data_IF_293880394976
#
_entry.id   IF_293880394976
#
_cell.length_a   1.000
_cell.length_b   1.000
_cell.length_c   1.000
_cell.angle_alpha   90.00
_cell.angle_beta   90.00
_cell.angle_gamma   90.00
#
_symmetry.space_group_name_H-M   'P 1'
#
loop_
_entity.id
_entity.type
_entity.pdbx_description
1 polymer ?
#
# COMPACT_ATOMS: atom_id res chain seq x y z
N UNK A 1 8.42 24.86 2.12
CA UNK A 1 9.05 24.51 0.38
C UNK A 1 9.21 22.82 1.07
N UNK A 2 8.94 22.14 0.18
CA UNK A 2 9.14 20.58 0.07
C UNK A 2 10.25 20.00 -0.95
N UNK A 3 11.04 19.44 -0.45
CA UNK A 3 12.01 18.79 -2.00
C UNK A 3 12.31 17.34 -1.04
N UNK A 4 11.77 16.23 -1.70
CA UNK A 4 11.60 15.03 -1.24
C UNK A 4 12.08 13.98 -2.77
N UNK A 5 13.11 13.34 -2.49
CA UNK A 5 13.47 12.14 -3.65
C UNK A 5 13.43 11.16 -3.00
N UNK A 6 13.10 10.48 -4.25
CA UNK A 6 12.94 8.83 -4.21
C UNK A 6 13.68 8.59 -5.35
N UNK A 7 14.44 7.14 -5.11
CA UNK A 7 15.39 6.72 -5.66
C UNK A 7 15.24 5.72 -6.72
N UNK A 8 14.05 5.45 -6.57
CA UNK A 8 12.59 4.67 -7.55
C UNK A 8 11.54 5.25 -7.95
N UNK A 9 10.97 5.56 -8.66
CA UNK A 9 9.45 6.03 -8.98
C UNK A 9 8.56 4.95 -8.71
N UNK A 10 9.18 3.94 -8.62
CA UNK A 10 7.91 2.97 -8.57
C UNK A 10 7.39 3.15 -7.04
N UNK A 11 8.25 3.44 -6.08
CA UNK A 11 7.37 3.74 -4.95
C UNK A 11 6.34 4.09 -4.83
N UNK A 12 6.44 5.83 -4.94
CA UNK A 12 4.92 6.52 -5.57
C UNK A 12 3.99 6.03 -6.58
N UNK A 13 4.45 5.76 -7.37
CA UNK A 13 3.44 4.91 -8.47
C UNK A 13 2.27 3.91 -7.66
N UNK A 14 3.13 2.68 -6.94
CA UNK A 14 2.66 1.80 -6.42
C UNK A 14 1.46 1.86 -4.89
N UNK A 15 2.04 3.48 -4.52
CA UNK A 15 1.16 3.91 -3.57
C UNK A 15 -0.02 4.59 -4.50
N UNK A 16 0.13 5.60 -5.13
CA UNK A 16 -0.90 6.25 -5.55
C UNK A 16 -1.97 5.57 -6.67
N UNK A 17 -1.02 4.26 -7.43
CA UNK A 17 -1.84 3.20 -7.89
C UNK A 17 -2.90 1.92 -7.06
N UNK A 18 -2.39 2.05 -5.83
CA UNK A 18 -3.15 1.40 -5.03
C UNK A 18 -4.74 2.47 -4.12
N UNK A 19 -3.83 3.98 -3.96
CA UNK A 19 -5.30 4.25 -3.31
C UNK A 19 -6.27 4.97 -4.40
N UNK A 20 -5.62 5.14 -5.46
CA UNK A 20 -6.77 5.39 -6.14
C UNK A 20 -8.01 4.36 -6.98
N UNK A 21 -7.96 3.19 -6.13
CA UNK A 21 -9.34 2.23 -5.84
C UNK A 21 -9.83 2.47 -4.79
N UNK A 22 -9.53 3.26 -4.13
CA UNK A 22 -10.56 3.73 -2.71
C UNK A 22 -11.16 4.89 -3.19
N UNK A 23 -10.50 5.93 -3.56
CA UNK A 23 -10.44 7.46 -3.63
C UNK A 23 -10.02 8.05 -4.80
N UNK A 24 -10.35 9.17 -5.88
CA UNK A 24 -10.43 10.03 -6.81
C UNK A 24 -9.02 10.84 -6.01
N UNK A 25 -9.46 11.54 -5.16
CA UNK A 25 -8.44 12.62 -4.58
C UNK A 25 -7.92 12.21 -2.96
N UNK A 26 -6.82 13.02 -2.96
CA UNK A 26 -6.56 12.54 -1.59
C UNK A 26 -5.55 13.66 -0.90
N UNK A 27 -5.02 13.68 0.00
CA UNK A 27 -3.85 14.69 0.51
C UNK A 27 -2.48 13.59 0.68
N UNK A 28 -1.19 14.05 0.29
CA UNK A 28 -0.11 14.28 0.47
C UNK A 28 0.36 14.96 1.81
N UNK A 29 0.43 14.47 3.10
CA UNK A 29 0.75 15.41 4.27
C UNK A 29 2.07 15.40 4.51
N UNK A 30 2.60 16.80 4.32
CA UNK A 30 4.54 16.23 4.16
C UNK A 30 4.32 17.03 5.49
N UNK A 31 5.70 16.68 6.44
CA UNK A 31 6.04 17.81 7.32
C UNK A 31 7.78 16.83 7.89
N UNK A 32 8.34 16.85 8.70
CA UNK A 32 9.84 16.93 8.90
C UNK A 32 10.12 15.32 8.77
N UNK A 33 9.19 14.38 9.31
CA UNK A 33 9.22 13.20 9.69
C UNK A 33 9.09 12.15 8.29
N UNK A 34 8.14 13.23 7.39
CA UNK A 34 8.23 12.34 6.63
C UNK A 34 6.87 12.73 5.45
N UNK A 35 6.42 11.69 4.59
CA UNK A 35 4.77 12.38 3.80
C UNK A 35 4.37 10.48 4.45
N UNK A 36 3.06 11.36 4.76
CA UNK A 36 1.88 10.68 4.94
C UNK A 36 0.45 10.49 3.81
N UNK A 37 0.31 9.65 3.91
CA UNK A 37 -1.06 9.52 3.33
C UNK A 37 -2.25 8.28 4.09
N UNK A 38 -3.37 9.33 4.09
CA UNK A 38 -4.73 8.78 4.40
C UNK A 38 -5.67 8.69 3.76
N UNK A 39 -6.65 7.78 3.08
CA UNK A 39 -7.39 7.88 2.29
C UNK A 39 -8.38 6.89 2.47
N UNK A 40 -9.63 6.88 2.67
CA UNK A 40 -10.93 6.02 3.29
C UNK A 40 -12.31 6.07 1.82
N UNK A 41 -12.16 4.77 1.66
CA UNK A 41 -13.19 4.61 0.68
C UNK A 41 -14.50 5.64 0.66
N UNK A 42 -15.45 6.05 -0.32
CA UNK A 42 -16.58 6.45 -0.33
C UNK A 42 -17.65 5.66 0.44
N UNK A 43 -17.75 4.01 0.86
CA UNK A 43 -18.53 3.54 1.39
C UNK A 43 -17.56 2.86 2.50
N UNK A 44 -16.69 3.81 3.08
CA UNK A 44 -16.31 3.56 4.63
C UNK A 44 -15.48 2.03 5.26
N UNK A 45 -15.54 1.01 4.04
CA UNK A 45 -15.19 0.02 4.26
C UNK A 45 -13.83 -0.56 4.44
N UNK A 46 -13.04 0.15 3.71
CA UNK A 46 -11.96 0.27 4.00
C UNK A 46 -10.28 1.49 3.59
N UNK A 47 -9.82 1.55 4.71
CA UNK A 47 -8.72 2.73 4.92
C UNK A 47 -7.36 2.34 4.29
N UNK A 48 -6.55 2.86 3.23
CA UNK A 48 -5.44 2.97 2.95
C UNK A 48 -4.77 4.17 4.33
N UNK A 49 -3.59 3.64 4.81
CA UNK A 49 -2.78 4.60 5.48
C UNK A 49 -1.42 4.14 5.18
N UNK A 50 -0.44 5.33 5.03
CA UNK A 50 0.62 4.81 4.52
C UNK A 50 1.90 6.27 5.11
N UNK A 51 2.92 6.02 5.85
CA UNK A 51 3.86 6.95 6.06
C UNK A 51 5.30 6.43 5.34
N UNK A 52 5.84 7.72 4.62
CA UNK A 52 7.06 7.48 3.95
C UNK A 52 8.01 8.18 4.97
N UNK A 53 8.97 7.79 5.85
CA UNK A 53 9.75 8.28 6.56
C UNK A 53 10.93 9.35 5.90
N UNK A 54 11.16 10.65 6.51
CA UNK A 54 12.27 11.15 5.62
C UNK A 54 13.70 10.86 4.98
N UNK A 55 13.74 9.62 6.55
CA UNK A 55 14.95 9.03 6.34
C UNK A 55 15.28 7.94 4.70
N UNK A 56 14.03 7.62 4.36
CA UNK A 56 13.46 7.16 2.82
C UNK A 56 13.91 7.70 1.71
N UNK A 57 14.04 9.00 1.90
CA UNK A 57 14.36 9.88 0.25
C UNK A 57 15.85 10.68 0.57
N UNK A 58 16.57 10.76 -0.70
CA UNK A 58 17.23 11.67 -0.49
C UNK A 58 17.88 12.47 -1.86
N UNK A 59 17.80 13.59 -1.68
CA UNK A 59 17.45 14.66 -0.31
C UNK A 59 15.89 14.64 0.10
N UNK A 60 16.16 15.00 1.09
CA UNK A 60 14.55 15.31 1.80
C UNK A 60 14.51 16.59 2.63
N UNK A 61 13.79 17.61 2.42
CA UNK A 61 13.31 18.90 3.10
C UNK A 61 11.92 19.21 2.91
N UNK A 62 11.19 19.62 4.19
CA UNK A 62 9.69 20.33 4.61
C UNK A 62 10.20 20.96 5.43
N UNK A 63 10.08 22.16 5.19
CA UNK A 63 10.62 23.17 6.23
C UNK A 63 8.92 23.35 6.92
N UNK A 64 8.00 23.09 6.67
CA UNK A 64 6.28 23.30 7.65
C UNK A 64 5.58 22.19 6.82
N UNK A 65 4.52 21.86 7.63
CA UNK A 65 3.12 21.06 7.21
C UNK A 65 2.57 21.65 6.09
N UNK A 66 2.78 20.60 4.99
CA UNK A 66 2.33 20.60 3.27
C UNK A 66 1.15 20.39 2.82
N UNK A 67 0.25 19.64 3.20
CA UNK A 67 -0.85 19.08 2.62
C UNK A 67 -0.79 19.13 1.07
N UNK A 68 -0.43 18.47 0.35
CA UNK A 68 -0.61 18.49 -1.26
C UNK A 68 -1.86 17.58 -1.54
N UNK A 69 -2.59 18.67 -2.00
CA UNK A 69 -3.99 18.07 -2.42
C UNK A 69 -4.48 17.33 -4.10
N UNK A 70 -4.05 16.02 -4.01
CA UNK A 70 -4.03 15.71 -5.63
C UNK A 70 -5.02 14.74 -6.10
N UNK A 71 -5.68 15.31 -7.46
CA UNK A 71 -6.50 14.23 -8.14
C UNK A 71 -5.08 13.49 -8.83
N UNK A 72 -5.82 11.53 -8.04
CA UNK A 72 -5.39 10.43 -8.72
C UNK A 72 -5.26 10.30 -9.92
N UNK A 73 -6.42 10.52 -10.71
CA UNK A 73 -6.36 10.20 -11.95
C UNK A 73 -5.95 10.90 -12.70
N UNK A 74 -5.34 12.56 -12.26
CA UNK A 74 -4.52 13.13 -13.25
C UNK A 74 -3.05 12.92 -12.88
N UNK A 75 -2.55 13.05 -11.66
CA UNK A 75 -1.33 12.64 -11.14
C UNK A 75 -0.76 11.36 -11.72
N UNK A 76 -1.55 10.58 -11.91
CA UNK A 76 -0.98 9.09 -12.96
C UNK A 76 -0.73 9.05 -14.15
N UNK A 77 -1.40 9.87 -14.85
CA UNK A 77 -0.81 10.27 -16.29
C UNK A 77 0.65 10.88 -16.33
N UNK A 78 0.50 11.96 -15.55
CA UNK A 78 2.15 12.54 -15.48
C UNK A 78 3.12 11.30 -14.69
N UNK A 79 2.62 10.52 -13.63
CA UNK A 79 3.85 9.32 -13.47
C UNK A 79 4.21 7.95 -14.32
N UNK A 80 2.59 8.23 -15.33
CA UNK A 80 2.83 7.15 -16.35
C UNK A 80 4.34 7.80 -17.63
N UNK A 81 4.72 8.56 -17.85
CA UNK A 81 6.03 9.18 -18.19
C UNK A 81 7.30 9.05 -17.62
N UNK A 82 7.45 8.42 -16.65
CA UNK A 82 8.30 7.63 -15.73
C UNK A 82 8.69 6.35 -15.98
N UNK A 83 9.49 5.73 -15.81
CA UNK A 83 10.40 4.51 -15.48
C UNK A 83 10.19 3.98 -14.22
N UNK A 84 9.85 2.83 -13.74
CA UNK A 84 10.68 2.44 -12.58
C UNK A 84 11.12 2.73 -11.76
N UNK A 85 12.32 2.52 -12.46
CA UNK A 85 13.77 2.91 -11.65
C UNK A 85 14.51 4.58 -12.12
N UNK A 86 13.75 5.05 -12.34
CA UNK A 86 13.86 6.67 -12.41
C UNK A 86 13.79 6.88 -11.54
N UNK A 87 14.75 8.37 -10.69
CA UNK A 87 14.73 9.20 -9.69
C UNK A 87 13.89 9.97 -10.15
N UNK A 88 13.02 10.14 -9.01
CA UNK A 88 11.57 11.21 -8.87
C UNK A 88 12.09 12.28 -7.98
N UNK A 89 11.91 13.44 -8.24
CA UNK A 89 12.14 14.49 -7.12
C UNK A 89 10.49 15.25 -7.18
N UNK A 90 9.90 15.52 -5.69
CA UNK A 90 9.04 16.04 -5.74
C UNK A 90 9.33 17.28 -4.91
N UNK A 91 9.07 18.49 -5.93
CA UNK A 91 9.38 20.02 -5.17
C UNK A 91 8.03 20.68 -5.09
N UNK A 92 7.60 21.77 -4.33
CA UNK A 92 6.52 22.99 -4.00
C UNK A 92 7.12 23.69 -3.48
N UNK A 93 6.64 25.09 -3.65
CA UNK A 93 7.08 26.30 -2.97
C UNK A 93 6.57 26.50 -1.90
N UNK A 94 6.71 27.62 -1.10
CA UNK A 94 5.54 27.54 0.02
C UNK A 94 3.63 28.05 -0.06
N UNK A 95 4.33 28.46 -1.32
CA UNK A 95 2.40 28.87 -1.26
C UNK A 95 1.47 27.62 -2.38
N UNK A 96 2.17 26.51 -2.18
CA UNK A 96 1.65 25.37 -2.39
C UNK A 96 0.60 24.84 -3.47
N UNK A 97 0.77 26.07 -4.89
CA UNK A 97 -0.57 26.05 -5.81
C UNK A 97 0.14 24.28 -6.89
N UNK A 98 1.43 24.38 -6.58
CA UNK A 98 2.08 23.65 -7.95
C UNK A 98 2.95 22.71 -7.33
N UNK A 99 2.77 21.32 -7.17
CA UNK A 99 3.80 20.41 -7.51
C UNK A 99 4.36 20.12 -8.78
N UNK A 100 5.80 20.55 -8.76
CA UNK A 100 6.76 19.77 -9.88
C UNK A 100 7.11 18.49 -9.56
N UNK A 101 6.92 17.66 -10.74
CA UNK A 101 7.79 16.41 -10.03
C UNK A 101 8.73 16.34 -11.83
N UNK A 102 9.94 15.92 -10.93
CA UNK A 102 11.29 15.81 -12.22
C UNK A 102 11.56 14.19 -11.97
N UNK A 103 11.52 13.78 -13.26
CA UNK A 103 12.55 12.64 -13.13
C UNK A 103 13.35 12.62 -13.84
N UNK A 104 14.68 11.67 -13.17
CA UNK A 104 15.99 11.60 -13.82
C UNK A 104 15.96 10.22 -13.87
N UNK A 105 17.05 9.40 -15.69
CA UNK A 105 16.87 8.43 -15.55
C UNK A 105 17.91 8.20 -15.56
N UNK A 106 18.33 7.14 -14.75
CA UNK A 106 19.44 6.49 -14.37
C UNK A 106 20.70 6.03 -15.38
N UNK A 107 20.78 6.12 -16.74
CA UNK A 107 21.33 5.95 -17.82
C UNK A 107 21.71 6.96 -18.16
N UNK A 108 21.78 8.26 -18.02
CA UNK A 108 21.85 9.82 -18.42
C UNK A 108 21.24 10.16 -19.49
N UNK A 109 20.54 11.23 -19.37
CA UNK A 109 19.52 11.84 -20.21
C UNK A 109 17.95 11.24 -20.64
N UNK A 110 16.78 12.49 -20.80
CA UNK A 110 16.72 13.55 -20.57
C UNK A 110 16.14 13.95 -19.07
N UNK A 111 16.52 14.89 -17.97
CA UNK A 111 15.31 15.52 -16.98
C UNK A 111 14.02 16.06 -16.95
N UNK A 112 13.30 15.24 -16.87
CA UNK A 112 11.69 15.75 -17.43
C UNK A 112 11.22 16.07 -16.19
N UNK A 113 10.52 17.44 -16.35
CA UNK A 113 9.70 18.37 -15.05
C UNK A 113 8.23 18.15 -16.03
N UNK A 114 7.44 17.96 -14.64
CA UNK A 114 5.94 18.38 -15.18
C UNK A 114 5.37 19.22 -13.69
N UNK A 115 4.87 20.02 -14.21
CA UNK A 115 4.05 20.79 -13.07
C UNK A 115 2.55 20.72 -12.62
N UNK A 116 2.14 19.90 -11.84
CA UNK A 116 0.83 19.98 -11.77
C UNK A 116 0.15 21.03 -10.81
N UNK A 117 -1.10 21.11 -10.74
CA UNK A 117 -1.85 21.72 -10.31
C UNK A 117 -2.35 21.16 -9.48
N UNK A 118 -2.22 21.45 -7.68
CA UNK A 118 -2.94 21.72 -6.28
C UNK A 118 -4.00 21.76 -6.16
N UNK A 119 -4.89 21.28 -5.45
CA UNK A 119 -5.85 21.73 -5.09
C UNK A 119 -6.40 21.59 -3.95
N UNK A 120 -7.35 22.35 -2.76
CA UNK A 120 -7.47 22.13 -1.63
C UNK A 120 -8.43 21.39 -1.28
N UNK A 121 -8.25 20.06 -0.41
CA UNK A 121 -9.01 18.92 0.04
C UNK A 121 -8.64 19.21 1.51
N UNK A 122 -10.24 19.21 1.73
CA UNK A 122 -10.68 19.07 3.39
C UNK A 122 -10.32 17.70 3.73
N UNK A 123 -9.15 17.31 4.86
CA UNK A 123 -8.73 15.72 5.03
C UNK A 123 -9.30 15.91 6.58
N UNK A 124 -10.03 14.49 6.79
CA UNK A 124 -10.30 14.28 8.58
C UNK A 124 -9.01 12.99 8.23
N UNK A 125 -8.46 13.25 9.65
CA UNK A 125 -7.26 11.94 9.99
C UNK A 125 -8.14 11.16 10.94
N UNK A 126 -7.94 9.65 10.73
CA UNK A 126 -8.36 8.87 11.80
C UNK A 126 -7.60 8.55 12.70
N UNK A 127 -7.64 8.11 13.74
CA UNK A 127 -6.54 7.71 14.91
C UNK A 127 -6.95 6.16 14.69
N UNK A 128 -5.46 5.40 14.17
CA UNK A 128 -5.76 4.17 14.15
C UNK A 128 -5.49 3.80 15.65
N UNK A 129 -6.27 2.86 16.19
CA UNK A 129 -5.75 2.58 17.50
C UNK A 129 -4.99 0.73 17.66
N UNK A 130 -4.25 0.82 18.69
CA UNK A 130 -3.57 -0.11 18.88
C UNK A 130 -4.25 -1.31 19.27
N UNK A 131 -4.44 -2.60 18.40
CA UNK A 131 -5.37 -3.58 18.71
C UNK A 131 -4.22 -5.28 18.70
N UNK A 132 -4.99 -5.56 19.99
CA UNK A 132 -4.44 -6.73 19.62
C UNK A 132 -5.31 -8.07 19.39
N UNK A 133 -4.09 -8.74 18.29
CA UNK A 133 -4.38 -9.62 17.38
C UNK A 133 -4.80 -11.28 17.23
N UNK A 134 -5.79 -11.79 16.94
CA UNK A 134 -5.98 -13.50 17.43
C UNK A 134 -4.72 -13.94 17.11
N UNK A 135 -4.91 -13.59 15.80
CA UNK A 135 -3.19 -14.05 14.40
C UNK A 135 -2.56 -13.09 14.09
N UNK A 136 -1.89 -13.02 13.72
CA UNK A 136 -0.50 -12.10 12.78
C UNK A 136 0.34 -13.44 11.83
N UNK A 137 0.32 -12.89 10.38
CA UNK A 137 0.86 -13.33 9.49
C UNK A 137 1.98 -13.23 9.19
N UNK A 138 3.11 -13.32 8.61
CA UNK A 138 4.09 -13.11 7.54
C UNK A 138 4.57 -13.91 6.58
N UNK A 139 3.98 -13.54 5.22
CA UNK A 139 4.19 -14.29 4.16
C UNK A 139 4.73 -13.63 3.18
N UNK A 140 5.24 -14.00 2.12
CA UNK A 140 5.85 -13.54 0.89
C UNK A 140 4.91 -12.77 0.11
N UNK A 141 5.12 -11.99 0.24
CA UNK A 141 4.28 -10.70 -0.67
C UNK A 141 3.74 -11.28 -2.26
N UNK A 142 4.49 -11.69 -2.62
CA UNK A 142 4.11 -12.45 -4.06
C UNK A 142 3.00 -13.68 -4.29
N UNK A 143 3.58 -14.39 -3.38
CA UNK A 143 2.81 -15.68 -2.54
C UNK A 143 1.20 -15.24 -2.23
N UNK A 144 0.97 -13.96 -1.90
CA UNK A 144 0.24 -13.39 -0.78
C UNK A 144 -0.97 -12.83 -2.52
N UNK A 145 -0.09 -12.60 -3.46
CA UNK A 145 -0.38 -11.75 -4.33
C UNK A 145 -1.31 -12.97 -5.32
N UNK A 146 -0.69 -14.28 -5.69
CA UNK A 146 -1.03 -14.67 -6.23
C UNK A 146 -2.26 -16.26 -5.64
N UNK A 147 -2.01 -16.46 -4.43
CA UNK A 147 -2.98 -16.77 -3.77
C UNK A 147 -4.25 -15.93 -3.69
N UNK A 148 -4.74 -14.78 -3.90
CA UNK A 148 -5.83 -13.93 -3.79
C UNK A 148 -6.22 -13.66 -5.36
N UNK A 149 -5.52 -13.61 -6.45
CA UNK A 149 -5.77 -13.39 -7.77
C UNK A 149 -6.11 -14.55 -8.20
N UNK A 150 -5.84 -16.33 -7.94
CA UNK A 150 -6.25 -17.33 -7.90
C UNK A 150 -7.81 -17.47 -7.46
N UNK A 151 -7.89 -16.78 -6.08
CA UNK A 151 -8.73 -17.24 -5.30
C UNK A 151 -9.66 -16.26 -6.23
N UNK A 152 -9.58 -14.89 -6.73
CA UNK A 152 -10.37 -14.51 -7.24
C UNK A 152 -11.49 -15.18 -8.33
N UNK A 153 -10.67 -15.54 -9.20
CA UNK A 153 -11.39 -16.76 -10.41
C UNK A 153 -12.49 -16.99 -10.27
N UNK A 154 -12.80 -17.56 -8.47
CA UNK A 154 -13.25 -18.52 -8.10
C UNK A 154 -14.91 -17.61 -7.30
N UNK A 155 -14.58 -16.88 -6.69
CA UNK A 155 -15.78 -16.32 -5.93
C UNK A 155 -15.08 -14.42 -5.13
N UNK A 156 -16.12 -13.61 -5.36
CA UNK A 156 -15.83 -12.26 -4.92
C UNK A 156 -15.32 -12.45 -3.29
N UNK A 157 -15.68 -13.49 -2.31
CA UNK A 157 -14.93 -13.56 -1.44
C UNK A 157 -14.40 -14.62 -1.24
N UNK A 158 -13.12 -14.15 0.00
CA UNK A 158 -11.78 -15.11 0.23
C UNK A 158 -12.42 -15.22 1.82
N UNK A 159 -12.40 -16.30 1.75
CA UNK A 159 -12.06 -16.20 3.82
C UNK A 159 -10.60 -16.97 4.12
N UNK A 160 -9.63 -16.37 5.00
CA UNK A 160 -8.60 -16.69 5.74
C UNK A 160 -9.23 -17.08 6.91
N UNK A 161 -8.74 -18.71 6.92
CA UNK A 161 -8.17 -19.14 8.26
C UNK A 161 -7.06 -19.39 8.89
N UNK A 162 -6.95 -18.97 9.99
CA UNK A 162 -5.80 -19.63 10.96
C UNK A 162 -5.97 -20.29 11.87
N UNK A 163 -4.77 -21.25 12.09
CA UNK A 163 -4.94 -22.47 12.99
C UNK A 163 -4.23 -22.88 13.37
N UNK A 164 -3.87 -23.84 14.38
CA UNK A 164 -2.85 -24.18 15.08
C UNK A 164 -2.02 -25.58 13.70
N UNK A 165 -2.94 -25.60 13.00
CA UNK A 165 -2.27 -26.65 11.37
C UNK A 165 -1.81 -25.66 10.53
N UNK A 166 -1.48 -24.12 10.27
CA UNK A 166 -1.26 -23.44 9.69
C UNK A 166 -2.54 -22.31 8.79
N UNK A 167 -1.91 -21.66 7.74
CA UNK A 167 -3.21 -20.61 7.34
C UNK A 167 -3.80 -21.43 5.85
N UNK A 168 -4.94 -21.34 6.09
CA UNK A 168 -5.79 -21.81 4.60
C UNK A 168 -6.75 -20.33 4.40
N UNK A 169 -6.50 -20.25 2.63
CA UNK A 169 -7.03 -19.33 2.21
C UNK A 169 -8.44 -20.24 1.15
N UNK A 170 -9.30 -19.31 1.30
CA UNK A 170 -10.15 -20.25 0.41
C UNK A 170 -11.46 -19.56 -0.14
N UNK A 171 -11.56 -19.74 -1.32
CA UNK A 171 -13.20 -19.24 -1.85
C UNK A 171 -14.34 -20.79 -2.44
N UNK A 172 -15.36 -20.02 -2.31
CA UNK A 172 -16.64 -20.93 -2.20
C UNK A 172 -17.64 -19.58 -3.75
N UNK A 173 -17.78 -20.09 -4.81
CA UNK A 173 -18.31 -19.76 -6.11
C UNK A 173 -19.10 -20.28 -6.57
N UNK A 174 -19.98 -19.59 -7.80
CA UNK A 174 -20.76 -20.28 -8.81
C UNK A 174 -19.96 -21.32 -9.78
N UNK A 175 -18.94 -21.35 -10.10
CA UNK A 175 -18.22 -22.13 -11.10
C UNK A 175 -17.01 -23.21 -10.23
N UNK A 176 -17.45 -23.06 -8.87
CA UNK A 176 -16.61 -24.15 -8.16
C UNK A 176 -15.64 -23.58 -6.89
N UNK A 177 -15.29 -24.25 -6.30
CA UNK A 177 -14.44 -24.49 -4.58
C UNK A 177 -12.95 -24.23 -4.65
N UNK A 178 -12.30 -23.43 -4.25
CA UNK A 178 -11.09 -23.42 -4.53
C UNK A 178 -10.20 -23.55 -2.66
N UNK A 179 -8.99 -23.84 -2.59
CA UNK A 179 -8.25 -23.58 -1.22
C UNK A 179 -7.06 -24.04 -1.39
N UNK A 180 -6.42 -22.81 -0.97
CA UNK A 180 -4.58 -22.73 -0.78
C UNK A 180 -3.97 -23.48 0.73
N UNK A 181 -3.54 -24.07 1.19
CA UNK A 181 -2.92 -24.19 2.97
C UNK A 181 -1.70 -23.52 2.76
N UNK A 182 -1.03 -22.87 3.34
CA UNK A 182 0.01 -22.27 3.57
C UNK A 182 0.77 -22.69 4.81
N UNK A 183 1.90 -23.55 4.79
CA UNK A 183 2.62 -24.54 5.70
C UNK A 183 3.53 -23.50 5.79
N UNK A 184 3.27 -23.14 7.54
CA UNK A 184 4.34 -22.36 8.67
C UNK A 184 5.37 -23.15 8.60
N UNK A 185 6.50 -22.28 7.90
CA UNK A 185 8.20 -22.32 8.29
C UNK A 185 8.39 -22.48 9.42
N UNK A 186 9.60 -22.74 10.28
CA UNK A 186 10.57 -22.62 11.33
C UNK A 186 11.27 -21.25 11.01
N UNK A 187 11.17 -20.75 12.30
CA UNK A 187 12.28 -18.98 11.85
C UNK A 187 13.50 -19.78 11.82
N UNK A 188 13.83 -20.86 11.71
CA UNK A 188 14.93 -21.11 11.07
C UNK A 188 15.70 -21.16 9.64
N UNK A 189 14.40 -21.45 9.23
CA UNK A 189 14.47 -21.40 7.48
C UNK A 189 14.35 -20.43 6.90
N UNK A 190 15.58 -19.86 6.01
CA UNK A 190 15.54 -18.56 5.25
C UNK A 190 14.55 -17.43 5.31
N UNK A 191 15.09 -16.41 5.64
CA UNK A 191 14.19 -15.65 6.84
C UNK A 191 13.35 -14.66 5.84
N UNK A 192 12.80 -15.06 4.28
CA UNK A 192 12.25 -13.82 3.51
C UNK A 192 11.48 -15.10 2.63
N UNK A 193 11.52 -16.24 2.31
CA UNK A 193 10.47 -17.16 1.83
C UNK A 193 9.84 -18.09 2.39
N UNK A 194 10.45 -17.95 4.17
CA UNK A 194 9.04 -18.55 5.05
C UNK A 194 7.90 -18.19 5.39
N UNK A 195 6.89 -18.33 5.75
CA UNK A 195 5.67 -18.05 6.24
C UNK A 195 5.23 -18.17 7.48
N UNK A 196 5.81 -16.99 8.43
CA UNK A 196 5.76 -16.90 10.49
C UNK A 196 4.15 -16.78 10.13
N UNK A 197 4.17 -17.22 11.72
CA UNK A 197 2.61 -17.13 12.18
C UNK A 197 2.58 -17.22 13.87
N UNK A 198 2.58 -16.43 14.34
CA UNK A 198 1.97 -15.93 15.81
C UNK A 198 0.42 -15.98 15.96
N UNK A 199 0.06 -17.30 16.64
CA UNK A 199 -1.24 -18.09 16.49
C UNK A 199 -1.47 -17.45 18.10
N UNK A 200 -2.52 -16.58 18.83
CA UNK A 200 -3.02 -16.58 19.77
C UNK A 200 -4.22 -17.00 20.27
N UNK A 201 -5.39 -17.14 19.25
CA UNK A 201 -6.62 -18.13 19.07
C UNK A 201 -6.68 -18.51 17.28
N UNK A 202 -7.49 -19.71 17.63
CA UNK A 202 -7.79 -19.46 16.09
C UNK A 202 -9.02 -19.21 15.44
N UNK A 203 -8.85 -18.00 14.32
CA UNK A 203 -9.40 -16.90 13.54
C UNK A 203 -9.75 -17.45 12.13
N UNK A 204 -11.34 -17.20 11.69
CA UNK A 204 -11.87 -17.27 10.52
C UNK A 204 -12.51 -16.46 10.03
N UNK A 205 -12.09 -15.92 9.05
CA UNK A 205 -12.72 -14.36 8.64
C UNK A 205 -13.01 -14.39 7.33
N UNK A 206 -14.25 -13.68 6.27
CA UNK A 206 -14.06 -13.44 5.07
C UNK A 206 -14.22 -11.84 4.58
N UNK A 207 -13.82 -11.99 3.60
CA UNK A 207 -13.08 -10.43 2.92
C UNK A 207 -13.84 -10.77 1.70
N UNK A 208 -14.11 -9.22 1.38
CA UNK A 208 -14.47 -9.48 -0.43
C UNK A 208 -13.04 -9.06 -1.04
N UNK A 209 -12.88 -9.85 -1.85
CA UNK A 209 -11.37 -10.21 -2.68
C UNK A 209 -11.11 -8.94 -3.02
N UNK A 210 -12.28 -8.30 -3.79
CA UNK A 210 -11.42 -6.99 -4.65
C UNK A 210 -10.60 -5.81 -3.79
N UNK A 211 -10.20 -6.06 -2.32
CA UNK A 211 -9.85 -4.81 -1.43
C UNK A 211 -8.75 -5.86 -1.81
N UNK A 212 -8.52 -7.19 -1.35
CA UNK A 212 -7.29 -8.15 -1.42
C UNK A 212 -6.31 -7.70 -2.63
N UNK A 213 -7.34 -7.76 -3.74
CA UNK A 213 -6.55 -7.27 -4.88
C UNK A 213 -6.29 -5.83 -5.11
N UNK A 214 -6.63 -5.14 -4.52
CA UNK A 214 -6.36 -3.78 -4.62
C UNK A 214 -5.01 -3.57 -3.53
N UNK A 215 -5.17 -4.15 -2.23
CA UNK A 215 -3.75 -4.38 -1.35
C UNK A 215 -2.45 -5.25 -2.44
N UNK A 216 -2.67 -5.68 -2.84
CA UNK A 216 -1.72 -6.93 -3.83
C UNK A 216 -0.94 -5.88 -4.61
N UNK A 217 -1.44 -4.67 -4.78
CA UNK A 217 -0.77 -3.71 -5.43
C UNK A 217 0.29 -3.11 -5.06
N UNK A 218 0.41 -2.82 -3.88
CA UNK A 218 1.60 -2.73 -3.15
C UNK A 218 2.69 -3.59 -3.29
N UNK A 219 2.78 -4.98 -3.80
CA UNK A 219 3.55 -6.06 -3.91
C UNK A 219 5.24 -5.41 -4.38
N UNK A 220 5.49 -4.59 -4.81
CA UNK A 220 6.47 -3.90 -5.33
C UNK A 220 7.33 -3.34 -4.14
N UNK A 221 6.50 -2.63 -3.03
CA UNK A 221 7.45 -2.00 -1.73
C UNK A 221 7.78 -2.72 -1.24
N UNK A 222 7.66 -4.13 -0.69
CA UNK A 222 8.32 -4.92 0.26
C UNK A 222 7.78 -6.57 -0.54
N UNK A 223 9.02 -7.08 0.15
CA UNK A 223 8.72 -8.70 -0.37
C UNK A 223 8.16 -9.34 0.37
N UNK A 224 7.56 -9.01 2.18
CA UNK A 224 7.40 -9.66 2.76
C UNK A 224 5.94 -8.76 2.88
N UNK A 225 4.63 -9.61 3.16
CA UNK A 225 3.26 -8.57 3.71
C UNK A 225 3.23 -9.36 5.06
N UNK A 226 2.41 -8.49 5.96
CA UNK A 226 2.21 -8.56 7.41
C UNK A 226 0.53 -9.14 7.24
N UNK A 227 -0.09 -10.12 7.94
CA UNK A 227 -1.58 -10.17 7.66
C UNK A 227 -2.00 -9.87 9.66
N UNK A 228 -2.63 -8.94 9.78
CA UNK A 228 -3.19 -9.66 11.10
C UNK A 228 -4.90 -9.43 11.07
N UNK A 229 -5.68 -10.55 12.26
CA UNK A 229 -6.63 -10.88 11.89
C UNK A 229 -7.29 -11.03 13.77
N UNK A 230 -8.60 -10.46 13.99
CA UNK A 230 -9.04 -10.80 14.74
C UNK A 230 -10.76 -10.87 14.21
N UNK A 231 -11.46 -11.26 15.30
CA UNK A 231 -12.77 -10.98 14.90
C UNK A 231 -13.57 -9.74 15.50
N UNK A 232 -14.32 -9.08 14.63
CA UNK A 232 -15.10 -7.78 14.54
C UNK A 232 -14.14 -6.58 14.07
N UNK A 233 -12.50 -6.91 13.66
CA UNK A 233 -11.93 -5.90 13.42
C UNK A 233 -11.98 -5.87 12.08
N UNK A 234 -11.22 -4.68 11.12
CA UNK A 234 -10.71 -5.07 9.68
C UNK A 234 -9.65 -5.35 9.93
N UNK A 235 -9.68 -6.46 8.40
CA UNK A 235 -8.31 -7.16 8.38
C UNK A 235 -7.28 -6.03 8.28
N UNK A 236 -6.23 -5.88 8.78
CA UNK A 236 -4.30 -4.72 8.81
C UNK A 236 -3.31 -5.65 8.05
N UNK A 237 -3.64 -5.54 6.11
CA UNK A 237 -2.39 -5.54 5.65
C UNK A 237 -1.67 -4.92 5.85
N UNK A 238 0.14 -5.19 6.15
CA UNK A 238 0.90 -4.60 6.65
C UNK A 238 1.95 -4.67 5.90
#
# INVERSE_FOLDING_TARGET
MLEACFQQAILLKSILETVREFVTECNLDCNDSGIALQATENYHVALFASMLRSYGFDPYRCDRNLPLGLNLTNLSKILKCARNDDILTLKTDDDGDVLSLVFESKDSDPLSSYDFKLMDIDSEHLDILETTYEAVIQMPSTKFQEIVHDLFTLSDFITIECTKGGIKFSADGEIGKGSVTVETGSSLDNGEESTIVELNQSVSMSFAVKYLVSFTKTTPLSSCVGLKLTADVPLLPD
#
